data_IF_163079623796
#
_entry.id   IF_163079623796
#
_cell.length_a   1.000
_cell.length_b   1.000
_cell.length_c   1.000
_cell.angle_alpha   90.00
_cell.angle_beta   90.00
_cell.angle_gamma   90.00
#
_symmetry.space_group_name_H-M   'P 1'
#
loop_
_entity.id
_entity.type
_entity.pdbx_description
1 polymer ?
#
# COMPACT_ATOMS: atom_id res chain seq x y z
N UNK A 1 31.25 -63.66 26.84
CA UNK A 1 30.70 -63.55 28.17
C UNK A 1 29.26 -63.29 28.25
N UNK A 2 28.43 -64.04 28.96
CA UNK A 2 27.09 -64.63 28.97
C UNK A 2 25.73 -63.71 28.35
N UNK A 3 24.69 -63.95 27.67
CA UNK A 3 24.08 -65.37 27.90
C UNK A 3 22.43 -64.34 28.27
N UNK A 4 21.42 -64.84 27.87
CA UNK A 4 20.72 -65.79 27.88
C UNK A 4 19.60 -65.98 26.61
N UNK A 5 19.09 -67.16 26.60
CA UNK A 5 17.98 -67.48 25.57
C UNK A 5 16.33 -67.24 26.36
N UNK A 6 15.43 -67.33 25.38
CA UNK A 6 14.19 -67.53 26.00
C UNK A 6 12.96 -67.72 25.33
N UNK A 7 11.98 -68.53 24.68
CA UNK A 7 10.91 -68.27 23.50
C UNK A 7 9.09 -68.18 23.87
N UNK A 8 8.25 -67.60 23.05
CA UNK A 8 7.01 -67.66 22.72
C UNK A 8 5.93 -67.44 24.35
N UNK A 9 4.94 -66.87 23.48
CA UNK A 9 3.54 -67.72 23.07
C UNK A 9 2.36 -66.69 23.48
N UNK A 10 1.56 -66.69 22.23
CA UNK A 10 0.17 -66.83 22.17
C UNK A 10 -0.40 -65.36 22.04
N UNK A 11 -1.32 -64.69 21.65
CA UNK A 11 -2.33 -64.61 20.79
C UNK A 11 -2.68 -64.27 19.54
N UNK A 12 -2.98 -64.25 18.23
CA UNK A 12 -3.73 -63.25 16.94
C UNK A 12 -4.64 -64.25 16.85
N UNK A 13 -6.31 -64.41 16.56
CA UNK A 13 -6.21 -63.26 15.67
C UNK A 13 -7.20 -62.54 15.67
N UNK A 14 -7.56 -61.56 14.05
CA UNK A 14 -8.57 -60.71 13.93
C UNK A 14 -9.89 -61.71 13.55
N UNK A 15 -11.07 -61.30 13.64
CA UNK A 15 -12.75 -61.23 12.93
C UNK A 15 -13.84 -60.59 13.71
N UNK A 16 -14.16 -59.73 12.46
CA UNK A 16 -15.28 -60.11 11.77
C UNK A 16 -16.64 -58.88 12.99
N UNK A 17 -16.74 -57.82 11.93
CA UNK A 17 -18.10 -57.41 11.61
C UNK A 17 -18.03 -56.02 10.63
N UNK A 18 -18.24 -55.61 9.67
CA UNK A 18 -19.38 -56.31 8.78
C UNK A 18 -20.26 -55.24 8.21
N UNK A 19 -19.96 -54.06 7.59
CA UNK A 19 -21.70 -53.92 6.65
C UNK A 19 -22.18 -52.88 7.35
N UNK A 20 -22.41 -51.75 6.93
CA UNK A 20 -22.59 -51.24 5.85
C UNK A 20 -22.83 -49.41 6.16
N UNK A 21 -22.60 -48.80 4.77
CA UNK A 21 -22.63 -48.24 3.70
C UNK A 21 -22.17 -47.27 3.09
N UNK A 22 -21.75 -47.48 1.65
CA UNK A 22 -21.06 -46.47 0.73
C UNK A 22 -21.88 -45.74 -0.04
N UNK A 23 -21.81 -44.30 -0.85
CA UNK A 23 -20.61 -44.11 -1.15
C UNK A 23 -20.68 -41.92 -0.83
N UNK A 24 -19.07 -41.55 -1.35
CA UNK A 24 -19.74 -39.90 -1.76
C UNK A 24 -17.94 -38.93 -1.46
N UNK A 25 -17.79 -38.70 -2.55
CA UNK A 25 -16.65 -37.51 -2.00
C UNK A 25 -14.79 -38.15 -2.53
N UNK A 26 -14.72 -38.72 -3.36
CA UNK A 26 -13.57 -38.36 -3.77
C UNK A 26 -13.09 -37.93 -4.81
N UNK A 27 -14.08 -36.60 -4.70
CA UNK A 27 -13.46 -34.81 -5.21
C UNK A 27 -13.08 -33.73 -4.75
N UNK A 28 -13.47 -34.62 -3.44
CA UNK A 28 -12.80 -33.27 -2.33
C UNK A 28 -10.82 -33.68 -1.70
N UNK A 29 -10.74 -35.07 -1.96
CA UNK A 29 -9.23 -35.29 -1.68
C UNK A 29 -8.30 -34.75 -2.38
N UNK A 30 -8.45 -34.93 -4.10
CA UNK A 30 -7.39 -34.19 -4.73
C UNK A 30 -7.41 -32.61 -4.93
N UNK A 31 -8.14 -31.94 -4.36
CA UNK A 31 -8.03 -30.18 -4.34
C UNK A 31 -7.42 -29.92 -2.76
N UNK A 32 -7.39 -31.15 -1.75
CA UNK A 32 -6.53 -30.50 -0.52
C UNK A 32 -5.48 -30.93 -0.89
N UNK A 33 -4.98 -32.18 -1.35
CA UNK A 33 -3.46 -32.24 -1.41
C UNK A 33 -2.45 -31.59 -2.48
N UNK A 34 -3.08 -30.62 -2.79
CA UNK A 34 -2.25 -29.72 -3.93
C UNK A 34 -1.90 -28.35 -3.00
N UNK A 35 -2.73 -27.95 -2.16
CA UNK A 35 -2.58 -27.05 -1.21
C UNK A 35 -1.56 -27.20 -0.08
N UNK A 36 -2.02 -28.60 0.56
CA UNK A 36 -1.67 -28.92 1.96
C UNK A 36 0.52 -29.28 1.94
N UNK A 37 0.72 -29.52 0.23
CA UNK A 37 1.82 -29.56 0.09
C UNK A 37 3.00 -28.51 0.37
N UNK A 38 2.60 -27.44 0.13
CA UNK A 38 3.29 -26.25 -0.27
C UNK A 38 3.00 -25.36 1.86
N UNK A 39 1.81 -26.05 2.40
CA UNK A 39 1.68 -25.16 3.33
C UNK A 39 2.62 -26.61 4.63
N UNK A 40 2.46 -27.74 4.07
CA UNK A 40 3.59 -28.46 5.13
C UNK A 40 5.15 -28.65 4.80
N UNK A 41 5.21 -28.04 2.98
CA UNK A 41 6.84 -27.77 3.30
C UNK A 41 7.28 -26.21 3.81
N UNK A 42 6.46 -25.58 4.13
CA UNK A 42 6.81 -23.99 4.67
C UNK A 42 6.28 -23.91 6.17
N UNK A 43 6.05 -25.57 6.72
CA UNK A 43 6.03 -25.49 8.04
C UNK A 43 6.74 -26.65 8.67
N UNK A 44 7.42 -27.53 7.85
CA UNK A 44 8.47 -28.56 8.32
C UNK A 44 10.04 -27.70 8.66
N UNK A 45 10.11 -26.58 8.10
CA UNK A 45 11.24 -26.15 8.72
C UNK A 45 11.14 -25.49 10.22
N UNK A 46 9.87 -24.99 10.63
CA UNK A 46 9.35 -24.50 11.59
C UNK A 46 8.75 -25.56 12.99
N UNK A 47 9.09 -26.54 12.60
CA UNK A 47 8.94 -27.69 13.96
C UNK A 47 8.01 -27.60 14.69
N UNK A 48 6.20 -27.62 14.08
CA UNK A 48 5.07 -27.83 14.52
C UNK A 48 4.83 -29.20 14.20
N UNK A 49 4.35 -29.94 15.25
CA UNK A 49 3.68 -31.13 15.34
C UNK A 49 2.25 -31.42 15.94
N UNK A 50 1.38 -32.37 15.43
CA UNK A 50 0.30 -32.96 16.55
C UNK A 50 0.50 -33.95 17.52
N UNK A 51 0.06 -34.46 18.65
CA UNK A 51 0.29 -35.05 19.18
C UNK A 51 -0.50 -36.56 18.40
N UNK A 52 0.03 -37.76 18.91
CA UNK A 52 -0.23 -38.76 18.17
C UNK A 52 -1.76 -39.04 18.52
N UNK A 53 -2.37 -38.62 19.40
CA UNK A 53 -3.70 -38.37 19.70
C UNK A 53 -4.53 -37.05 18.88
N UNK A 54 -4.10 -36.15 18.44
CA UNK A 54 -4.41 -35.33 17.60
C UNK A 54 -5.46 -34.40 18.54
N UNK A 55 -4.91 -33.65 20.20
CA UNK A 55 -5.68 -33.35 20.82
C UNK A 55 -4.61 -32.25 21.13
N UNK A 56 -3.58 -32.18 20.79
CA UNK A 56 -2.95 -30.82 21.42
C UNK A 56 -2.00 -30.36 19.94
N UNK A 57 -1.52 -28.98 19.77
CA UNK A 57 -0.95 -28.64 18.76
C UNK A 57 0.81 -28.45 19.75
N UNK A 58 2.16 -28.61 19.02
CA UNK A 58 3.17 -28.69 19.32
C UNK A 58 4.23 -27.50 18.81
N UNK A 59 4.54 -26.67 18.99
CA UNK A 59 5.05 -25.79 18.72
C UNK A 59 6.61 -26.12 19.63
N UNK A 60 7.74 -27.01 18.73
CA UNK A 60 9.17 -26.78 19.26
C UNK A 60 10.27 -25.51 18.31
N UNK A 61 10.46 -24.91 18.92
CA UNK A 61 11.32 -23.48 18.94
C UNK A 61 12.67 -24.29 18.80
N UNK A 62 13.69 -24.60 18.14
CA UNK A 62 15.29 -24.89 17.89
C UNK A 62 15.73 -23.48 17.55
N UNK A 63 16.88 -23.13 18.82
CA UNK A 63 17.91 -22.21 18.79
C UNK A 63 18.85 -22.94 18.99
N UNK A 64 20.13 -22.28 18.36
CA UNK A 64 20.97 -22.64 18.41
C UNK A 64 21.68 -21.84 19.16
N UNK A 65 22.42 -22.83 20.50
CA UNK A 65 22.38 -23.96 21.16
C UNK A 65 22.03 -23.76 23.06
N UNK A 66 21.14 -24.76 23.39
CA UNK A 66 20.47 -25.25 24.83
C UNK A 66 19.33 -24.35 25.06
N UNK A 67 18.33 -24.38 24.78
CA UNK A 67 17.03 -24.36 25.26
C UNK A 67 15.88 -24.71 24.61
N UNK A 68 15.50 -26.12 24.35
CA UNK A 68 13.85 -26.47 23.62
C UNK A 68 12.90 -25.85 24.73
N UNK A 69 11.92 -25.12 24.38
CA UNK A 69 10.82 -24.64 24.94
C UNK A 69 9.59 -24.77 24.47
N UNK A 70 8.98 -26.02 24.89
CA UNK A 70 7.46 -26.32 24.54
C UNK A 70 6.87 -26.16 24.69
N UNK A 71 6.00 -25.58 23.96
CA UNK A 71 4.19 -24.64 24.47
C UNK A 71 3.15 -25.73 23.74
N UNK A 72 2.35 -25.72 24.89
CA UNK A 72 1.49 -26.83 24.81
C UNK A 72 -0.37 -25.71 24.95
N UNK A 73 -0.88 -25.81 23.77
CA UNK A 73 -2.06 -24.83 23.19
C UNK A 73 -3.48 -25.45 23.13
N UNK A 74 -4.57 -25.43 23.86
CA UNK A 74 -5.43 -26.35 23.69
C UNK A 74 -6.46 -25.83 22.69
N UNK A 75 -6.88 -26.70 22.27
CA UNK A 75 -7.77 -26.46 20.73
C UNK A 75 -8.70 -25.51 20.87
N UNK A 76 -9.52 -25.45 22.10
CA UNK A 76 -10.92 -24.47 22.20
C UNK A 76 -10.20 -23.49 22.93
N UNK A 77 -9.51 -22.57 23.34
CA UNK A 77 -8.63 -21.33 23.24
C UNK A 77 -8.63 -20.29 21.67
N UNK A 78 -9.22 -21.20 20.55
CA UNK A 78 -8.93 -20.63 19.40
C UNK A 78 -10.45 -20.12 18.09
N UNK A 79 -10.28 -18.96 18.99
CA UNK A 79 -10.72 -18.23 17.64
C UNK A 79 -9.56 -17.93 16.45
N UNK A 80 -9.17 -19.10 16.02
CA UNK A 80 -8.18 -18.70 14.96
C UNK A 80 -8.57 -18.62 13.48
N UNK A 81 -9.78 -19.08 12.94
CA UNK A 81 -10.21 -18.27 11.54
C UNK A 81 -9.73 -16.60 11.42
N UNK A 82 -10.19 -16.09 12.45
CA UNK A 82 -10.20 -14.74 11.36
C UNK A 82 -8.62 -14.09 11.74
N UNK A 83 -7.80 -15.03 12.67
CA UNK A 83 -6.74 -14.49 13.46
C UNK A 83 -5.43 -14.77 12.07
N UNK A 84 -5.24 -16.31 11.66
CA UNK A 84 -4.94 -17.12 11.04
C UNK A 84 -5.03 -16.17 9.59
N UNK A 85 -6.73 -16.35 8.94
CA UNK A 85 -7.11 -15.39 7.80
C UNK A 85 -6.73 -14.13 7.96
N UNK A 86 -6.24 -13.12 8.90
CA UNK A 86 -5.24 -11.84 8.52
C UNK A 86 -4.11 -11.99 8.57
N UNK A 87 -3.50 -13.11 9.28
CA UNK A 87 -2.14 -13.32 9.09
C UNK A 87 -1.44 -13.90 7.82
N UNK A 88 -2.62 -15.01 7.13
CA UNK A 88 -2.44 -15.59 5.51
C UNK A 88 -2.86 -14.12 4.34
N UNK A 89 -3.64 -13.02 5.07
CA UNK A 89 -3.44 -12.01 4.08
C UNK A 89 -2.15 -11.33 4.26
N UNK A 90 -1.66 -10.94 5.39
CA UNK A 90 -0.49 -9.98 5.31
C UNK A 90 0.64 -11.16 5.19
N UNK A 91 0.89 -12.26 5.18
CA UNK A 91 1.97 -12.43 4.66
C UNK A 91 1.44 -13.07 2.90
N UNK A 92 0.18 -13.49 2.73
CA UNK A 92 0.13 -13.28 1.23
C UNK A 92 0.38 -12.20 0.44
N UNK A 93 -0.01 -10.58 0.94
CA UNK A 93 0.44 -9.36 0.76
C UNK A 93 1.73 -9.10 0.90
N UNK A 94 2.73 -9.74 1.70
CA UNK A 94 3.85 -9.54 1.61
C UNK A 94 5.04 -10.46 0.85
N UNK A 95 4.50 -11.86 0.76
CA UNK A 95 5.15 -12.79 -0.60
C UNK A 95 4.79 -12.48 -1.63
N UNK A 96 3.23 -11.42 -2.10
CA UNK A 96 3.02 -11.00 -3.24
C UNK A 96 3.70 -10.09 -3.83
N UNK A 97 4.53 -9.25 -2.43
CA UNK A 97 5.45 -7.92 -3.04
C UNK A 97 6.99 -7.79 -3.27
N UNK A 98 7.26 -9.15 -2.69
CA UNK A 98 8.88 -9.60 -2.24
C UNK A 98 9.20 -10.44 -3.61
N UNK A 99 9.87 -10.03 -4.44
CA UNK A 99 10.59 -10.81 -5.21
C UNK A 99 11.09 -11.89 -4.62
N UNK A 100 10.82 -13.44 -5.13
CA UNK A 100 11.25 -14.54 -4.47
C UNK A 100 12.75 -14.68 -4.03
N UNK A 101 13.64 -13.95 -5.22
CA UNK A 101 15.17 -13.99 -4.99
C UNK A 101 15.59 -12.84 -4.03
N UNK A 102 14.62 -11.92 -3.61
CA UNK A 102 14.84 -11.21 -2.38
C UNK A 102 14.68 -11.50 -0.95
N UNK A 103 13.97 -12.80 -0.61
CA UNK A 103 13.46 -13.47 0.19
C UNK A 103 14.81 -14.21 0.95
N UNK A 104 15.79 -13.24 1.74
CA UNK A 104 16.97 -13.96 2.87
C UNK A 104 16.24 -14.00 4.36
N UNK A 105 17.06 -15.23 4.92
CA UNK A 105 16.67 -15.59 6.20
C UNK A 105 16.14 -14.15 7.00
N UNK A 106 16.91 -12.93 7.11
CA UNK A 106 17.03 -11.87 7.94
C UNK A 106 15.80 -11.08 7.69
N UNK A 107 15.42 -11.27 6.44
CA UNK A 107 13.85 -10.63 6.16
C UNK A 107 12.56 -11.02 6.78
N UNK A 108 12.59 -12.52 6.15
CA UNK A 108 12.10 -13.25 6.88
C UNK A 108 11.63 -13.06 8.50
N UNK A 109 12.87 -12.89 9.42
CA UNK A 109 13.28 -13.02 11.00
C UNK A 109 12.49 -11.65 10.68
N UNK A 110 13.10 -10.49 10.48
CA UNK A 110 12.70 -8.93 10.57
C UNK A 110 10.95 -8.82 10.41
N UNK A 111 10.57 -9.63 9.32
CA UNK A 111 8.74 -9.62 9.06
C UNK A 111 7.86 -10.26 10.04
N UNK A 112 8.52 -11.28 10.53
CA UNK A 112 7.83 -12.63 11.36
C UNK A 112 7.85 -12.04 12.97
N UNK A 113 8.64 -11.77 12.92
CA UNK A 113 9.16 -11.11 14.86
C UNK A 113 8.11 -10.03 15.08
N UNK A 114 8.29 -9.02 14.92
CA UNK A 114 7.23 -8.23 14.81
C UNK A 114 5.50 -8.61 14.71
N UNK A 115 5.48 -9.25 13.52
CA UNK A 115 4.01 -9.99 13.60
C UNK A 115 3.47 -10.84 14.94
N UNK A 116 4.92 -11.66 15.37
CA UNK A 116 4.32 -12.83 16.60
C UNK A 116 4.49 -12.07 17.66
N UNK A 117 5.47 -10.79 18.19
CA UNK A 117 5.05 -9.99 18.94
C UNK A 117 4.20 -9.09 19.36
N UNK A 118 3.26 -8.98 18.17
CA UNK A 118 2.07 -8.29 18.54
C UNK A 118 0.80 -9.26 18.47
N UNK A 119 1.58 -10.62 17.98
CA UNK A 119 0.54 -11.95 18.09
C UNK A 119 0.48 -11.87 19.92
N UNK A 120 2.04 -12.39 20.31
CA UNK A 120 1.69 -12.28 21.87
C UNK A 120 1.08 -11.38 22.77
N UNK A 121 1.46 -10.30 22.45
CA UNK A 121 1.01 -9.59 23.02
C UNK A 121 -0.58 -9.22 23.30
N UNK A 122 -1.16 -9.30 22.03
CA UNK A 122 -2.43 -9.19 21.87
C UNK A 122 -3.43 -10.46 21.93
N UNK A 123 -2.82 -11.71 22.26
CA UNK A 123 -3.31 -13.20 22.34
C UNK A 123 -3.06 -13.81 23.78
N UNK A 124 -1.52 -13.36 24.15
CA UNK A 124 -1.21 -14.24 25.25
C UNK A 124 -1.00 -13.97 26.85
N UNK A 125 -1.05 -12.82 27.11
CA UNK A 125 -0.71 -11.80 28.37
C UNK A 125 -1.50 -12.32 29.44
N UNK A 126 -2.93 -12.10 29.41
CA UNK A 126 -3.82 -12.89 30.43
C UNK A 126 -3.71 -13.50 31.51
N UNK A 127 -3.55 -14.90 30.80
CA UNK A 127 -3.72 -16.10 31.12
C UNK A 127 -2.93 -16.98 32.27
N UNK A 128 -1.33 -16.30 31.86
CA UNK A 128 0.11 -17.00 31.94
C UNK A 128 0.62 -16.75 33.29
N UNK A 129 0.97 -17.79 34.46
CA UNK A 129 1.38 -16.82 35.87
C UNK A 129 2.77 -15.90 35.56
N UNK A 130 2.31 -15.27 36.84
CA UNK A 130 3.31 -14.29 37.23
C UNK A 130 4.77 -14.37 36.71
N UNK A 131 5.43 -16.01 37.16
CA UNK A 131 6.82 -15.56 37.22
C UNK A 131 6.85 -16.22 35.15
N UNK A 132 6.14 -16.68 34.39
CA UNK A 132 6.34 -17.27 33.24
C UNK A 132 5.83 -15.97 32.37
N UNK A 133 5.04 -14.68 32.84
CA UNK A 133 5.05 -13.77 32.36
C UNK A 133 6.62 -12.60 32.51
N UNK A 134 7.00 -12.62 33.58
CA UNK A 134 8.42 -11.44 33.75
C UNK A 134 9.74 -12.79 32.43
N UNK A 135 9.61 -13.80 32.73
CA UNK A 135 10.48 -13.80 31.69
C UNK A 135 10.42 -14.01 30.38
N UNK A 136 9.19 -14.06 29.90
CA UNK A 136 8.39 -13.91 28.49
C UNK A 136 8.65 -12.24 28.54
N UNK A 137 8.68 -11.27 28.91
CA UNK A 137 9.02 -9.61 29.43
C UNK A 137 10.41 -9.96 29.00
N UNK A 138 10.82 -10.51 29.65
CA UNK A 138 13.24 -10.38 30.00
C UNK A 138 13.37 -11.01 28.55
N UNK A 139 12.77 -12.01 27.81
CA UNK A 139 13.43 -12.44 26.75
C UNK A 139 12.98 -11.46 25.67
N UNK A 140 11.67 -10.87 25.38
CA UNK A 140 11.33 -9.84 24.45
C UNK A 140 12.68 -8.29 24.45
N UNK A 141 12.82 -8.05 25.95
CA UNK A 141 13.41 -7.52 26.47
C UNK A 141 14.83 -7.38 25.73
N UNK A 142 15.38 -8.68 26.51
CA UNK A 142 17.10 -9.01 25.92
C UNK A 142 17.40 -9.40 24.41
N UNK A 143 16.23 -9.77 23.97
CA UNK A 143 16.42 -10.08 22.10
C UNK A 143 16.02 -8.72 20.98
N UNK A 144 15.56 -7.76 21.85
CA UNK A 144 15.34 -6.52 20.60
C UNK A 144 16.48 -5.45 21.37
N UNK A 145 17.59 -5.69 22.20
CA UNK A 145 18.87 -5.54 22.49
C UNK A 145 20.02 -5.97 21.34
N UNK A 146 19.71 -7.43 21.59
CA UNK A 146 21.27 -8.08 21.37
C UNK A 146 21.38 -8.72 19.55
N UNK A 147 20.41 -8.04 18.86
CA UNK A 147 20.44 -8.13 17.27
C UNK A 147 20.26 -7.25 16.43
N UNK A 148 19.33 -6.54 17.39
CA UNK A 148 18.85 -5.18 16.96
C UNK A 148 20.41 -3.68 17.02
N UNK A 149 21.06 -3.39 17.87
CA UNK A 149 22.29 -3.11 17.94
C UNK A 149 23.18 -2.64 17.09
N UNK A 150 23.68 -4.36 16.29
CA UNK A 150 24.94 -4.06 15.36
C UNK A 150 24.09 -4.04 14.06
N UNK A 151 22.55 -4.29 13.29
CA UNK A 151 21.94 -4.11 12.34
C UNK A 151 21.25 -2.54 12.44
N UNK A 152 21.79 -1.61 13.34
CA UNK A 152 21.41 -0.52 13.68
C UNK A 152 22.70 0.19 13.35
N UNK A 153 23.71 0.03 13.66
CA UNK A 153 24.97 0.21 13.47
C UNK A 153 25.86 1.02 12.41
N UNK A 154 25.40 -0.73 11.27
CA UNK A 154 25.84 -0.52 9.52
C UNK A 154 24.65 0.65 9.05
N UNK A 155 23.58 -0.26 9.50
CA UNK A 155 22.01 0.93 8.98
C UNK A 155 22.18 2.07 9.03
N UNK A 156 22.48 2.42 10.71
CA UNK A 156 23.04 4.38 10.87
C UNK A 156 24.22 4.69 9.91
N UNK A 157 24.76 4.14 9.74
CA UNK A 157 26.12 4.64 8.73
C UNK A 157 25.55 5.11 7.25
N UNK A 158 25.05 4.73 6.86
CA UNK A 158 24.38 4.29 5.51
C UNK A 158 23.43 5.24 5.14
N UNK A 159 22.42 5.06 6.09
CA UNK A 159 21.40 5.83 6.39
C UNK A 159 21.85 7.52 7.18
N UNK A 160 22.71 7.74 7.51
CA UNK A 160 22.80 9.30 8.12
C UNK A 160 23.37 9.96 7.07
N UNK A 161 23.81 9.85 5.99
CA UNK A 161 24.27 10.50 4.89
C UNK A 161 23.33 10.72 4.20
N UNK A 162 22.45 9.50 3.71
CA UNK A 162 21.57 9.63 2.45
C UNK A 162 20.02 10.70 3.60
N UNK A 163 19.93 10.30 4.99
CA UNK A 163 19.11 10.82 5.60
C UNK A 163 19.61 12.39 5.99
N UNK A 164 20.76 12.98 5.86
CA UNK A 164 21.07 14.33 6.13
C UNK A 164 20.98 15.01 4.99
N UNK A 165 21.17 14.93 3.94
CA UNK A 165 20.59 15.55 2.62
C UNK A 165 19.40 15.34 2.42
N UNK A 166 18.21 14.82 2.77
CA UNK A 166 17.13 14.21 2.73
C UNK A 166 16.34 15.22 3.82
N UNK A 167 16.64 15.31 5.10
CA UNK A 167 16.29 16.29 5.93
C UNK A 167 16.49 17.28 5.92
N UNK A 168 18.00 17.93 5.09
CA UNK A 168 18.45 19.48 5.36
C UNK A 168 16.85 19.65 3.44
N UNK A 169 16.94 19.17 2.96
CA UNK A 169 15.91 19.35 1.85
C UNK A 169 14.59 19.70 2.14
N UNK A 170 14.04 18.99 3.22
CA UNK A 170 12.71 18.64 3.90
C UNK A 170 12.87 19.92 4.26
N UNK A 171 14.12 20.26 5.33
CA UNK A 171 13.72 21.73 6.42
C UNK A 171 13.54 22.95 5.35
N UNK A 172 14.40 22.67 4.33
CA UNK A 172 14.60 24.09 3.37
C UNK A 172 12.99 24.25 2.62
N UNK A 173 12.56 23.26 2.05
CA UNK A 173 11.10 23.19 1.62
C UNK A 173 10.15 23.46 2.55
N UNK A 174 10.19 23.55 4.01
CA UNK A 174 9.40 23.36 4.83
C UNK A 174 9.20 25.11 5.11
N UNK A 175 10.84 25.63 5.49
CA UNK A 175 10.83 27.14 5.63
C UNK A 175 10.27 27.87 4.26
N UNK A 176 10.93 27.92 3.45
CA UNK A 176 9.82 28.33 2.49
C UNK A 176 8.55 27.89 2.42
N UNK A 177 7.47 27.19 2.49
CA UNK A 177 6.52 26.95 2.67
C UNK A 177 5.98 27.96 3.55
N UNK A 178 6.23 27.91 4.61
CA UNK A 178 5.71 28.98 5.75
C UNK A 178 6.28 30.56 5.40
N UNK A 179 7.04 30.86 4.12
CA UNK A 179 6.91 32.10 3.68
C UNK A 179 5.72 32.28 2.55
N UNK A 180 5.90 31.49 2.03
CA UNK A 180 4.69 31.59 0.70
C UNK A 180 3.42 31.70 1.07
N UNK A 181 2.78 33.11 0.91
CA UNK A 181 1.29 33.36 1.06
C UNK A 181 0.82 32.48 0.31
N UNK A 182 -0.88 31.61 1.05
CA UNK A 182 -1.54 30.86 0.67
C UNK A 182 -3.10 31.40 0.77
N UNK A 183 -3.53 32.04 -0.64
CA UNK A 183 -4.95 32.10 0.01
C UNK A 183 -6.20 31.28 -0.40
N UNK A 184 -7.25 31.19 0.01
CA UNK A 184 -7.54 29.94 -0.12
C UNK A 184 -9.30 30.72 -0.03
N UNK A 185 -9.96 29.50 -1.24
CA UNK A 185 -11.75 29.36 -1.23
C UNK A 185 -12.62 28.24 -1.67
N UNK A 186 -13.75 28.68 -1.42
CA UNK A 186 -14.57 27.73 -1.76
C UNK A 186 -15.32 28.06 -2.58
N UNK A 187 -15.62 27.14 -3.94
CA UNK A 187 -16.68 26.67 -4.66
C UNK A 187 -17.81 26.11 -4.57
N UNK A 188 -18.80 26.41 -4.91
CA UNK A 188 -20.14 25.97 -5.23
C UNK A 188 -20.32 25.18 -6.24
N UNK A 189 -20.17 23.54 -6.84
CA UNK A 189 -20.49 23.37 -8.03
C UNK A 189 -21.28 21.64 -8.24
N UNK A 190 -22.31 21.85 -8.79
CA UNK A 190 -23.52 20.28 -8.83
C UNK A 190 -23.07 19.87 -7.71
N UNK A 191 -23.47 20.23 -6.34
CA UNK A 191 -24.10 20.06 -4.97
C UNK A 191 -22.87 19.57 -3.97
N UNK A 192 -21.87 20.01 -4.72
CA UNK A 192 -20.26 20.09 -3.75
C UNK A 192 -20.10 21.49 -3.41
N UNK A 193 -19.41 21.90 -1.91
CA UNK A 193 -18.38 22.74 -1.93
C UNK A 193 -17.01 22.23 -1.73
N UNK A 194 -16.39 23.08 -2.68
CA UNK A 194 -14.87 22.24 -3.21
C UNK A 194 -13.99 23.21 -2.67
N UNK A 195 -13.53 22.98 -1.68
CA UNK A 195 -12.49 23.59 -1.07
C UNK A 195 -10.80 24.15 -1.93
N UNK A 196 -10.09 25.10 -2.20
CA UNK A 196 -9.42 25.24 -2.58
C UNK A 196 -8.34 26.45 -1.90
N UNK A 197 -6.59 25.82 -2.56
CA UNK A 197 -5.95 26.88 -2.40
C UNK A 197 -5.10 27.20 -3.42
N UNK A 198 -4.66 28.42 -3.24
CA UNK A 198 -3.65 29.55 -4.57
C UNK A 198 -2.24 29.95 -3.85
N UNK A 199 -0.97 29.21 -4.52
CA UNK A 199 0.02 29.82 -4.39
C UNK A 199 0.52 30.75 -5.12
N UNK A 200 1.49 31.77 -4.51
CA UNK A 200 2.58 31.91 -6.11
C UNK A 200 1.79 32.99 -7.11
N UNK A 201 2.10 33.00 -8.33
CA UNK A 201 2.31 33.94 -9.23
C UNK A 201 2.05 33.51 -10.71
N UNK A 202 2.35 33.62 -11.83
CA UNK A 202 2.53 33.02 -13.46
C UNK A 202 1.39 32.64 -13.93
N UNK A 203 2.02 31.34 -14.63
CA UNK A 203 0.72 30.83 -15.28
C UNK A 203 0.38 30.19 -14.43
N UNK A 204 -1.06 29.33 -14.64
CA UNK A 204 -1.90 28.95 -13.72
C UNK A 204 -1.27 27.27 -13.83
N UNK A 205 -1.04 26.40 -12.62
CA UNK A 205 -0.44 24.98 -12.45
C UNK A 205 -1.82 24.47 -11.24
N UNK A 206 -2.84 23.28 -12.22
CA UNK A 206 -3.79 22.81 -11.17
C UNK A 206 -3.08 21.37 -11.30
N UNK A 207 -2.79 20.98 -9.40
CA UNK A 207 -2.63 20.17 -9.03
C UNK A 207 -3.69 18.94 -8.20
N UNK A 208 -3.76 17.83 -8.99
CA UNK A 208 -5.02 16.78 -8.39
C UNK A 208 -4.17 15.99 -7.94
N UNK A 209 -4.76 15.72 -6.76
CA UNK A 209 -4.18 14.85 -5.80
C UNK A 209 -5.07 13.16 -6.08
N UNK A 210 -4.29 12.11 -5.74
CA UNK A 210 -4.64 10.67 -5.43
C UNK A 210 -5.91 10.48 -4.64
N UNK A 211 -5.86 9.41 -4.74
CA UNK A 211 -7.74 8.62 -3.96
C UNK A 211 -7.64 9.67 -2.22
N UNK A 212 -6.79 9.40 -1.34
CA UNK A 212 -6.97 10.22 -0.07
C UNK A 212 -6.61 11.27 0.05
N UNK A 213 -6.13 12.26 -0.98
CA UNK A 213 -5.76 13.02 -0.78
C UNK A 213 -5.94 14.36 -0.80
N UNK A 214 -5.86 15.56 -0.34
CA UNK A 214 -6.32 16.97 -0.48
C UNK A 214 -5.66 17.88 -0.91
N UNK A 215 -5.82 19.25 -0.62
CA UNK A 215 -5.11 20.32 -1.25
C UNK A 215 -3.77 20.26 -0.52
N UNK A 216 -3.75 19.73 0.61
CA UNK A 216 -2.11 19.89 1.54
C UNK A 216 -1.39 18.38 1.03
N UNK A 217 -1.38 17.49 0.16
CA UNK A 217 -0.66 17.15 -0.31
C UNK A 217 0.34 17.54 -1.21
N UNK A 218 0.47 18.82 -1.62
CA UNK A 218 1.29 19.40 -2.67
C UNK A 218 1.56 20.55 -1.57
N UNK A 219 1.25 21.03 -0.21
CA UNK A 219 1.46 21.87 -0.15
C UNK A 219 3.44 22.40 0.01
N UNK A 220 4.50 21.22 -0.07
CA UNK A 220 5.79 21.35 -0.36
C UNK A 220 6.25 22.24 -1.69
N UNK A 221 5.51 20.63 -2.90
CA UNK A 221 6.06 21.12 -4.62
C UNK A 221 5.18 22.59 -4.61
N UNK A 222 3.94 23.13 -4.25
CA UNK A 222 3.14 24.30 -4.61
C UNK A 222 4.19 25.47 -4.01
N UNK A 223 4.71 25.55 -2.84
CA UNK A 223 5.60 26.68 -2.28
C UNK A 223 6.78 26.56 -2.90
N UNK A 224 7.35 25.09 -3.56
CA UNK A 224 8.55 25.38 -4.48
C UNK A 224 8.79 25.94 -6.07
N UNK A 225 7.16 25.50 -6.39
CA UNK A 225 6.78 26.33 -7.62
C UNK A 225 6.32 27.55 -7.66
N UNK A 226 6.05 27.95 -6.09
CA UNK A 226 4.75 29.24 -6.48
C UNK A 226 6.00 30.62 -6.58
N UNK A 227 7.13 30.41 -7.15
CA UNK A 227 7.84 31.80 -7.91
C UNK A 227 7.97 31.66 -9.11
N UNK A 228 7.21 30.74 -9.78
CA UNK A 228 7.30 30.83 -11.37
C UNK A 228 5.38 29.98 -11.89
N UNK A 229 5.14 29.75 -10.54
CA UNK A 229 3.46 29.51 -11.08
C UNK A 229 2.37 29.74 -10.02
N UNK A 230 1.41 30.26 -10.98
CA UNK A 230 0.49 30.31 -9.78
C UNK A 230 -0.19 28.71 -9.96
N UNK A 231 0.18 28.30 -8.17
CA UNK A 231 -0.17 26.92 -7.60
C UNK A 231 -1.66 26.60 -7.43
N UNK A 232 -2.13 26.16 -8.06
CA UNK A 232 -3.62 25.82 -7.42
C UNK A 232 -4.41 24.38 -7.00
N UNK A 233 -4.05 23.78 -5.53
CA UNK A 233 -4.60 22.75 -5.17
C UNK A 233 -5.71 22.76 -4.31
N UNK A 234 -6.55 21.51 -4.80
CA UNK A 234 -8.06 21.41 -3.75
C UNK A 234 -8.17 19.88 -3.12
N UNK A 235 -9.48 20.16 -2.51
CA UNK A 235 -10.00 19.00 -1.79
C UNK A 235 -10.55 19.06 -2.96
N UNK A 236 -10.81 17.20 -3.39
CA UNK A 236 -11.42 16.57 -4.30
C UNK A 236 -12.98 16.58 -3.60
N UNK A 237 -13.58 16.40 -4.47
CA UNK A 237 -15.29 16.09 -3.39
C UNK A 237 -15.11 14.53 -3.08
N UNK A 238 -15.69 14.49 -2.05
CA UNK A 238 -15.27 13.18 -0.53
C UNK A 238 -14.41 13.62 0.42
N UNK A 239 -13.32 14.79 0.07
CA UNK A 239 -11.80 14.64 0.58
C UNK A 239 -11.87 15.65 1.81
N UNK A 240 -11.60 15.58 2.86
CA UNK A 240 -10.99 16.78 4.06
C UNK A 240 -11.87 17.82 3.54
N UNK A 241 -11.96 19.16 3.42
CA UNK A 241 -12.78 20.32 3.91
C UNK A 241 -13.79 20.61 2.78
N UNK A 242 -13.95 19.61 1.81
CA UNK A 242 -14.77 19.52 0.87
C UNK A 242 -15.67 18.52 0.81
N UNK A 243 -17.10 19.31 0.67
CA UNK A 243 -18.46 18.33 0.79
C UNK A 243 -18.19 16.67 0.66
N UNK A 244 -18.07 15.69 1.42
CA UNK A 244 -18.72 14.53 1.37
C UNK A 244 -20.12 14.38 1.17
N UNK A 245 -20.20 14.45 -0.42
CA UNK A 245 -21.58 14.20 -1.19
C UNK A 245 -21.91 12.76 -0.84
N UNK A 246 -23.02 11.54 -1.31
CA UNK A 246 -23.10 10.44 -1.79
C UNK A 246 -23.06 9.81 -2.64
N UNK A 247 -23.06 10.31 -3.62
CA UNK A 247 -23.04 10.55 -5.08
C UNK A 247 -22.38 11.14 -6.03
N UNK A 248 -21.82 11.21 -7.13
CA UNK A 248 -21.04 11.81 -8.03
C UNK A 248 -19.37 11.59 -7.71
N UNK A 249 -19.03 10.50 -7.63
CA UNK A 249 -17.93 9.61 -7.59
C UNK A 249 -16.92 9.13 -9.09
N UNK A 250 -17.63 9.53 -10.30
CA UNK A 250 -16.85 9.36 -11.92
C UNK A 250 -16.05 9.96 -12.08
N UNK A 251 -15.15 9.65 -12.54
CA UNK A 251 -14.04 10.41 -13.08
C UNK A 251 -14.49 12.05 -13.83
N UNK A 252 -15.69 11.81 -14.55
CA UNK A 252 -16.17 12.45 -15.23
C UNK A 252 -16.65 13.70 -14.59
N UNK A 253 -17.41 13.56 -13.32
CA UNK A 253 -17.66 14.89 -12.44
C UNK A 253 -16.57 15.47 -11.69
N UNK A 254 -15.61 14.53 -11.62
CA UNK A 254 -14.03 15.08 -10.89
C UNK A 254 -13.24 15.81 -11.91
N UNK A 255 -13.33 14.70 -13.41
CA UNK A 255 -13.20 16.91 -14.24
C UNK A 255 -13.81 17.83 -14.42
N UNK A 256 -15.39 17.93 -14.04
CA UNK A 256 -15.62 19.00 -14.40
C UNK A 256 -15.70 19.88 -12.59
N UNK A 257 -15.07 18.46 -11.69
CA UNK A 257 -14.90 19.71 -10.90
C UNK A 257 -13.90 20.36 -10.63
N UNK A 258 -12.83 19.77 -11.33
CA UNK A 258 -11.56 20.49 -11.64
C UNK A 258 -11.76 22.06 -12.52
N UNK A 259 -12.74 21.81 -13.66
CA UNK A 259 -12.92 22.96 -14.15
C UNK A 259 -13.31 23.76 -13.38
N UNK A 260 -14.62 23.87 -12.53
CA UNK A 260 -15.15 24.59 -11.29
C UNK A 260 -14.31 25.36 -10.30
N UNK A 261 -13.10 24.91 -10.22
CA UNK A 261 -11.73 25.15 -9.04
C UNK A 261 -11.20 25.94 -9.72
N UNK A 262 -11.01 25.59 -11.04
CA UNK A 262 -9.67 26.23 -11.82
C UNK A 262 -10.43 27.77 -11.88
N UNK A 263 -11.41 27.87 -12.56
CA UNK A 263 -12.44 29.06 -12.95
C UNK A 263 -12.93 29.67 -11.52
N UNK A 264 -12.88 28.99 -10.55
CA UNK A 264 -12.77 29.91 -9.48
C UNK A 264 -11.66 30.78 -8.91
N UNK A 265 -10.70 30.02 -8.91
CA UNK A 265 -9.63 30.64 -8.69
C UNK A 265 -9.06 31.69 -9.78
N UNK A 266 -9.81 31.86 -11.21
CA UNK A 266 -9.67 33.31 -11.73
C UNK A 266 -9.34 32.88 -13.16
N UNK A 267 -9.08 31.07 -13.74
CA UNK A 267 -8.58 30.69 -14.91
C UNK A 267 -9.65 29.91 -15.64
N UNK A 268 -9.12 30.28 -17.00
CA UNK A 268 -10.08 29.26 -17.78
C UNK A 268 -9.40 28.17 -18.38
N UNK A 269 -8.09 28.02 -18.07
CA UNK A 269 -7.13 26.39 -18.32
C UNK A 269 -5.80 26.44 -17.80
N UNK A 270 -5.03 25.65 -17.84
CA UNK A 270 -3.87 25.44 -16.47
C UNK A 270 -3.40 24.54 -17.65
N UNK A 271 -1.75 24.56 -17.08
CA UNK A 271 -1.25 23.24 -16.77
C UNK A 271 -1.83 22.43 -15.92
N UNK A 272 -1.70 20.77 -15.86
CA UNK A 272 -2.07 20.04 -14.89
C UNK A 272 -1.66 19.13 -14.78
N UNK A 273 -0.93 18.80 -13.21
CA UNK A 273 -0.03 17.74 -12.87
C UNK A 273 -1.41 16.86 -12.10
N UNK A 274 -1.39 15.69 -12.21
CA UNK A 274 -1.92 14.71 -11.44
C UNK A 274 -0.91 13.38 -10.86
N UNK A 275 -1.58 12.92 -9.70
CA UNK A 275 -0.80 11.99 -9.37
C UNK A 275 -1.73 10.91 -9.14
N UNK A 276 -1.48 9.54 -9.31
CA UNK A 276 -2.55 8.28 -8.80
C UNK A 276 -4.14 8.91 -9.62
N UNK A 277 -4.92 8.28 -8.75
CA UNK A 277 -6.20 8.89 -9.20
C UNK A 277 -6.47 10.31 -9.23
N UNK A 278 -5.64 11.15 -8.97
CA UNK A 278 -5.20 12.58 -9.78
C UNK A 278 -5.08 12.84 -10.95
N UNK A 279 -4.17 11.64 -11.42
CA UNK A 279 -3.76 11.59 -13.15
C UNK A 279 -4.35 10.86 -14.04
N UNK A 280 -5.46 10.22 -13.37
CA UNK A 280 -6.83 9.56 -14.22
C UNK A 280 -7.81 11.04 -14.24
N UNK A 281 -8.11 11.33 -13.39
CA UNK A 281 -9.13 12.66 -13.35
C UNK A 281 -8.60 14.00 -14.51
N UNK A 282 -6.94 14.09 -14.46
CA UNK A 282 -6.02 15.40 -15.45
C UNK A 282 -6.46 14.42 -17.06
N UNK A 283 -6.44 13.08 -16.69
CA UNK A 283 -6.36 13.02 -18.72
C UNK A 283 -7.93 12.75 -18.92
N UNK A 284 -8.52 12.32 -18.40
CA UNK A 284 -10.54 12.70 -18.68
C UNK A 284 -10.59 13.94 -18.59
N UNK A 285 -10.16 14.96 -17.90
CA UNK A 285 -10.18 16.11 -18.38
C UNK A 285 -9.32 16.78 -19.83
N UNK A 286 -8.56 16.70 -19.81
CA UNK A 286 -7.88 16.86 -21.18
C UNK A 286 -8.69 16.20 -22.14
N UNK A 287 -9.57 15.18 -22.03
CA UNK A 287 -10.08 13.97 -22.76
C UNK A 287 -11.18 14.97 -23.19
N UNK A 288 -11.79 15.37 -22.42
CA UNK A 288 -13.52 15.85 -22.07
C UNK A 288 -13.28 17.78 -22.28
N UNK A 289 -12.39 18.45 -21.96
CA UNK A 289 -12.48 19.82 -21.44
C UNK A 289 -10.93 19.96 -21.94
N UNK A 290 -10.35 20.04 -23.49
CA UNK A 290 -9.11 20.42 -23.86
C UNK A 290 -8.62 21.62 -23.96
N UNK A 291 -10.14 22.31 -23.84
CA UNK A 291 -10.25 24.26 -23.80
C UNK A 291 -9.73 24.05 -22.27
N UNK A 292 -9.52 23.44 -21.19
CA UNK A 292 -9.06 23.98 -19.79
C UNK A 292 -8.07 23.46 -19.38
N UNK A 293 -7.53 23.17 -20.53
CA UNK A 293 -6.18 22.22 -20.23
C UNK A 293 -4.77 22.86 -21.03
N UNK A 294 -3.71 23.06 -20.71
CA UNK A 294 -2.01 23.71 -21.87
C UNK A 294 -1.72 22.54 -21.75
N UNK A 295 -1.49 21.70 -20.99
CA UNK A 295 -0.43 20.61 -20.87
C UNK A 295 -1.36 19.90 -19.29
N UNK A 296 -0.67 18.52 -19.81
CA UNK A 296 -1.06 17.22 -18.61
C UNK A 296 0.64 16.83 -18.39
N UNK A 297 0.75 16.25 -17.14
CA UNK A 297 1.63 15.80 -16.30
C UNK A 297 1.05 14.54 -15.39
N UNK A 298 0.85 13.34 -16.12
CA UNK A 298 0.08 12.54 -15.45
C UNK A 298 1.10 11.43 -14.83
N UNK A 299 1.35 11.68 -13.22
CA UNK A 299 2.44 10.78 -12.23
C UNK A 299 1.62 9.54 -11.77
N UNK A 300 2.08 8.35 -12.43
CA UNK A 300 2.09 6.80 -12.04
C UNK A 300 0.19 7.20 -12.14
N UNK A 301 -0.34 6.97 -13.20
CA UNK A 301 -1.98 6.81 -12.95
C UNK A 301 -2.00 5.43 -13.11
N UNK A 302 -3.55 4.83 -12.63
CA UNK A 302 -3.25 3.32 -12.33
C UNK A 302 -4.48 3.17 -12.68
N UNK A 303 -4.42 3.44 -14.38
CA UNK A 303 -5.20 3.13 -15.49
C UNK A 303 -5.28 0.90 -15.98
N UNK A 304 -5.43 0.48 -14.81
CA UNK A 304 -5.26 -0.89 -15.12
C UNK A 304 -5.69 -1.45 -16.33
N UNK A 305 -7.14 -0.82 -16.80
CA UNK A 305 -7.92 -1.68 -17.79
C UNK A 305 -6.73 -1.21 -19.60
N UNK A 306 -5.61 -0.60 -19.44
CA UNK A 306 -4.95 -0.37 -20.61
C UNK A 306 -3.49 -1.23 -20.61
N UNK A 307 -3.57 -2.39 -19.62
CA UNK A 307 -2.24 -3.38 -18.83
C UNK A 307 -3.12 -4.81 -20.04
N UNK A 308 -2.29 -5.46 -21.00
CA UNK A 308 -2.61 -5.99 -21.90
C UNK A 308 -3.12 -7.37 -20.90
N UNK A 309 -2.72 -7.98 -19.91
CA UNK A 309 -3.26 -9.06 -18.88
C UNK A 309 -3.83 -8.87 -17.92
N UNK A 310 -4.51 -7.47 -17.55
CA UNK A 310 -5.13 -6.93 -16.36
C UNK A 310 -4.76 -7.41 -15.41
N UNK A 311 -3.62 -7.95 -15.10
CA UNK A 311 -3.45 -8.90 -13.39
C UNK A 311 -3.47 -7.62 -12.35
N UNK A 312 -3.84 -6.27 -12.64
CA UNK A 312 -3.33 -5.31 -11.43
C UNK A 312 -5.12 -5.36 -11.09
N UNK A 313 -6.12 -5.46 -12.14
CA UNK A 313 -7.56 -5.80 -11.32
C UNK A 313 -7.90 -6.87 -10.84
N UNK A 314 -7.21 -7.90 -10.55
CA UNK A 314 -7.48 -9.08 -10.01
C UNK A 314 -6.76 -8.11 -8.39
N UNK A 315 -5.89 -8.05 -7.96
CA UNK A 315 -5.70 -7.16 -6.92
C UNK A 315 -6.59 -6.40 -5.81
N UNK A 316 -7.13 -5.55 -6.83
CA UNK A 316 -8.44 -4.74 -6.65
C UNK A 316 -9.85 -5.73 -6.43
N UNK A 317 -9.84 -6.40 -6.84
CA UNK A 317 -11.32 -7.72 -6.48
C UNK A 317 -10.78 -8.03 -5.10
N UNK A 318 -9.25 -8.59 -4.93
CA UNK A 318 -9.31 -8.86 -3.87
C UNK A 318 -9.44 -7.75 -2.69
N UNK A 319 -9.36 -6.91 -2.98
CA UNK A 319 -9.42 -5.28 -1.78
C UNK A 319 -10.92 -5.17 -1.64
N UNK A 320 -11.93 -5.56 -2.59
CA UNK A 320 -13.21 -5.36 -2.20
C UNK A 320 -13.50 -6.52 -1.93
N UNK A 321 -13.36 -7.77 -2.30
CA UNK A 321 -14.02 -9.06 -1.56
C UNK A 321 -13.31 -8.89 -0.02
N UNK A 322 -12.33 -8.06 0.58
CA UNK A 322 -11.73 -8.37 1.77
C UNK A 322 -12.56 -7.33 2.49
N UNK A 323 -12.90 -6.12 1.92
CA UNK A 323 -13.67 -5.16 1.86
C UNK A 323 -15.16 -5.61 2.59
N UNK A 324 -15.45 -6.29 1.73
CA UNK A 324 -16.91 -6.82 1.85
C UNK A 324 -17.00 -8.39 2.89
N UNK A 325 -16.31 -8.88 3.17
CA UNK A 325 -15.80 -9.94 4.28
C UNK A 325 -15.72 -9.38 5.73
N UNK A 326 -14.50 -8.68 5.50
CA UNK A 326 -14.14 -8.17 6.89
C UNK A 326 -13.98 -6.72 7.01
N UNK A 327 -14.85 -6.20 6.42
CA UNK A 327 -15.52 -4.49 6.60
C UNK A 327 -14.43 -3.87 5.20
N UNK A 328 -14.41 -2.57 5.46
CA UNK A 328 -14.11 -1.16 4.57
C UNK A 328 -12.50 -0.91 5.11
N UNK A 329 -12.48 -1.15 6.27
CA UNK A 329 -10.93 -0.94 7.17
C UNK A 329 -10.08 -2.17 7.03
N UNK A 330 -10.12 -3.29 6.79
CA UNK A 330 -9.39 -4.28 6.40
C UNK A 330 -8.95 -4.04 4.57
N UNK A 331 -9.82 -3.75 4.03
CA UNK A 331 -9.69 -3.63 2.33
C UNK A 331 -8.87 -2.11 2.32
N UNK A 332 -9.35 -1.07 3.32
CA UNK A 332 -7.85 -0.11 3.18
C UNK A 332 -6.43 -0.26 3.94
N UNK A 333 -6.51 -0.94 4.70
CA UNK A 333 -5.14 -1.60 5.34
C UNK A 333 -4.74 -2.08 3.96
N UNK A 334 -5.03 -3.48 3.21
CA UNK A 334 -4.34 -4.39 2.46
C UNK A 334 -4.18 -3.24 1.33
N UNK A 335 -5.05 -2.31 0.85
CA UNK A 335 -4.52 -1.44 -0.37
C UNK A 335 -3.40 -0.55 0.25
N UNK A 336 -3.55 0.47 1.46
CA UNK A 336 -2.23 1.07 2.13
C UNK A 336 -1.04 -0.04 2.26
N UNK A 337 -0.91 -1.20 2.69
CA UNK A 337 0.37 -1.79 2.45
C UNK A 337 0.75 -2.37 1.39
N UNK A 338 -0.23 -2.06 0.29
CA UNK A 338 0.75 -2.25 -0.98
C UNK A 338 0.83 -1.92 -1.95
N UNK A 339 0.69 -0.42 -1.57
CA UNK A 339 1.56 1.03 -1.73
C UNK A 339 3.06 1.14 -1.73
N UNK A 340 3.43 0.58 -0.65
CA UNK A 340 4.94 -0.21 -0.16
C UNK A 340 5.70 1.06 0.46
N UNK A 341 5.44 2.33 0.60
CA UNK A 341 6.18 3.67 0.73
C UNK A 341 7.08 3.03 1.97
N UNK A 342 8.39 3.69 1.96
CA UNK A 342 9.60 3.41 2.98
C UNK A 342 9.16 4.22 4.26
N UNK A 343 9.56 3.93 5.25
CA UNK A 343 9.31 4.76 6.57
C UNK A 343 9.18 6.13 7.09
N UNK A 344 10.34 6.72 6.18
CA UNK A 344 10.71 7.77 6.13
C UNK A 344 9.19 8.83 5.27
N UNK A 345 8.60 7.90 4.42
CA UNK A 345 7.65 8.79 4.03
C UNK A 345 6.27 9.04 4.75
N UNK A 346 6.24 8.19 5.46
CA UNK A 346 5.56 8.27 6.81
C UNK A 346 5.90 9.39 7.73
N UNK A 347 6.69 9.14 8.13
CA UNK A 347 7.75 10.14 9.05
C UNK A 347 7.80 11.66 8.08
N UNK A 348 7.79 11.86 7.08
CA UNK A 348 7.79 13.17 6.30
C UNK A 348 6.37 13.96 6.02
N UNK A 349 4.94 12.86 6.74
CA UNK A 349 3.73 13.46 6.46
C UNK A 349 3.36 14.45 7.53
N UNK A 350 2.69 15.41 7.45
CA UNK A 350 2.54 16.15 8.34
C UNK A 350 1.63 15.78 9.48
N UNK A 351 1.30 15.80 11.30
CA UNK A 351 -0.03 15.14 11.94
C UNK A 351 -0.96 15.89 11.66
N UNK A 352 -1.07 17.28 11.25
CA UNK A 352 -2.31 17.67 11.63
C UNK A 352 -3.00 17.51 9.85
N UNK A 353 -2.20 17.04 8.93
CA UNK A 353 -2.70 16.69 7.42
C UNK A 353 -3.00 15.08 7.73
N UNK A 354 -2.39 14.43 8.05
CA UNK A 354 -2.70 12.81 8.48
C UNK A 354 -3.97 12.56 9.46
N UNK A 355 -4.05 13.75 10.88
CA UNK A 355 -5.86 13.93 10.95
C UNK A 355 -6.65 14.22 9.99
N UNK A 356 -6.78 15.15 9.15
CA UNK A 356 -7.56 15.81 8.45
C UNK A 356 -7.89 14.55 7.11
N UNK A 357 -6.58 13.63 6.77
CA UNK A 357 -6.75 12.31 5.87
C UNK A 357 -7.20 11.42 6.09
N UNK A 358 -6.75 10.68 7.67
CA UNK A 358 -7.77 9.74 8.08
C UNK A 358 -9.22 9.15 7.77
N UNK A 359 -9.93 10.07 7.66
CA UNK A 359 -11.17 9.93 6.86
C UNK A 359 -11.34 9.62 5.53
N UNK A 360 -10.88 10.22 4.93
CA UNK A 360 -10.58 10.06 3.20
C UNK A 360 -10.09 8.96 2.67
N UNK A 361 -8.97 7.75 3.53
CA UNK A 361 -8.83 6.96 2.86
C UNK A 361 -9.97 5.61 3.04
N UNK A 362 -10.60 6.09 4.16
CA UNK A 362 -12.16 4.71 4.51
C UNK A 362 -13.13 5.29 3.41
N UNK A 363 -13.01 6.42 2.95
CA UNK A 363 -14.63 6.55 1.89
C UNK A 363 -13.81 6.77 0.38
N UNK A 364 -12.84 6.94 0.46
CA UNK A 364 -11.81 6.53 -1.25
C UNK A 364 -12.03 4.84 -1.10
N UNK A 365 -11.76 4.22 -0.11
CA UNK A 365 -12.17 2.81 -0.62
C UNK A 365 -13.57 2.18 -0.80
N UNK A 366 -14.73 2.52 0.08
CA UNK A 366 -16.13 2.41 -0.19
C UNK A 366 -16.55 3.15 -1.16
N UNK A 367 -15.98 4.28 -1.64
CA UNK A 367 -16.90 5.04 -2.99
C UNK A 367 -16.17 5.26 -4.33
N UNK A 368 -15.18 5.30 -4.15
CA UNK A 368 -14.36 5.95 -5.36
C UNK A 368 -13.37 4.49 -5.97
N UNK A 369 -12.69 3.98 -5.04
CA UNK A 369 -11.63 3.51 -5.67
C UNK A 369 -11.68 2.69 -6.78
N UNK A 370 -13.05 1.79 -6.87
CA UNK A 370 -13.95 0.84 -7.78
C UNK A 370 -13.75 1.71 -8.96
N UNK A 371 -14.63 3.06 -8.67
CA UNK A 371 -14.52 3.94 -10.35
C UNK A 371 -13.44 4.54 -10.75
N UNK A 372 -12.68 4.51 -9.93
CA UNK A 372 -10.50 4.72 -10.84
C UNK A 372 -10.48 3.58 -11.57
N UNK A 373 -10.44 1.95 -10.69
CA UNK A 373 -9.89 0.85 -10.98
C UNK A 373 -10.84 0.51 -12.36
N UNK A 374 -11.71 0.02 -12.42
CA UNK A 374 -12.77 -0.38 -13.71
C UNK A 374 -12.56 0.93 -14.42
N UNK A 375 -12.49 2.18 -14.78
CA UNK A 375 -12.28 3.21 -15.48
C UNK A 375 -10.89 2.99 -17.14
N UNK A 376 -11.85 3.54 -18.00
CA UNK A 376 -11.19 3.15 -19.29
C UNK A 376 -10.91 4.33 -19.97
N UNK A 377 -9.68 4.88 -20.04
CA UNK A 377 -9.20 6.04 -20.76
C UNK A 377 -9.90 6.12 -22.27
N UNK A 378 -10.86 7.16 -22.90
CA UNK A 378 -10.92 7.29 -24.44
C UNK A 378 -9.74 8.43 -24.51
N UNK A 379 -8.71 7.06 -25.35
CA UNK A 379 -7.45 7.17 -26.07
C UNK A 379 -7.58 8.00 -27.38
N UNK A 380 -8.78 7.77 -27.99
CA UNK A 380 -8.85 8.52 -29.17
C UNK A 380 -9.30 9.94 -29.08
N UNK A 381 -9.69 10.07 -28.30
CA UNK A 381 -10.09 11.70 -27.43
C UNK A 381 -9.45 12.40 -27.00
N UNK A 382 -8.32 11.50 -26.17
CA UNK A 382 -6.98 12.19 -25.73
C UNK A 382 -5.39 12.50 -27.39
N UNK A 383 -6.11 11.64 -28.22
CA UNK A 383 -5.18 12.04 -29.47
C UNK A 383 -5.75 13.23 -30.11
N UNK A 384 -7.28 13.20 -30.22
CA UNK A 384 -8.04 14.36 -30.87
C UNK A 384 -7.71 15.69 -30.22
N UNK A 385 -7.78 15.72 -28.89
CA UNK A 385 -7.49 16.78 -28.01
C UNK A 385 -5.89 17.52 -28.14
N UNK A 386 -5.18 17.28 -28.61
CA UNK A 386 -3.68 17.39 -29.07
C UNK A 386 -3.47 18.55 -28.02
N UNK A 387 -3.24 17.89 -26.90
CA UNK A 387 -3.26 18.84 -25.53
C UNK A 387 -1.62 17.81 -25.41
N UNK A 388 -0.74 18.80 -25.30
CA UNK A 388 0.81 18.33 -24.39
C UNK A 388 0.22 17.19 -23.37
N UNK A 389 1.56 15.76 -23.39
CA UNK A 389 1.06 14.93 -22.38
C UNK A 389 2.62 14.51 -22.07
N UNK A 390 2.97 14.24 -20.53
CA UNK A 390 3.91 14.28 -20.02
C UNK A 390 3.63 12.59 -18.99
N UNK A 391 3.92 11.05 -19.53
CA UNK A 391 3.97 10.61 -18.45
C UNK A 391 4.84 10.26 -17.52
N UNK A 392 4.73 9.60 -16.41
CA UNK A 392 5.86 9.91 -15.35
C UNK A 392 5.70 9.18 -14.04
N UNK A 393 6.60 8.25 -13.39
CA UNK A 393 7.11 7.44 -13.01
C UNK A 393 8.10 7.55 -11.65
N UNK A 394 8.36 7.42 -10.64
CA UNK A 394 9.14 7.21 -9.76
C UNK A 394 9.71 6.15 -10.17
N UNK A 395 11.18 6.12 -9.76
CA UNK A 395 12.51 5.64 -9.45
C UNK A 395 12.21 4.04 -8.61
N UNK A 396 11.50 4.39 -7.81
CA UNK A 396 11.82 3.44 -6.68
C UNK A 396 10.45 2.43 -7.31
N UNK A 397 9.21 3.42 -7.43
CA UNK A 397 8.30 2.32 -8.17
C UNK A 397 8.69 1.64 -9.59
N UNK A 398 9.55 2.34 -10.37
CA UNK A 398 9.90 1.47 -11.35
C UNK A 398 10.62 0.23 -10.93
N UNK A 399 11.82 0.74 -10.14
CA UNK A 399 12.72 -0.50 -9.69
C UNK A 399 11.97 -1.25 -8.88
N UNK A 400 10.65 -1.91 -8.96
CA UNK A 400 10.15 -2.44 -7.61
C UNK A 400 9.17 -2.92 -8.64
N UNK A 401 8.74 -2.46 -9.69
CA UNK A 401 7.98 -2.99 -10.36
C UNK A 401 6.46 -2.98 -9.95
N UNK A 402 6.05 -1.86 -9.52
CA UNK A 402 5.00 -1.49 -9.04
C UNK A 402 3.71 -1.32 -9.98
N UNK A 403 2.35 -1.97 -9.25
CA UNK A 403 1.30 -2.47 -10.42
C UNK A 403 0.78 -0.58 -10.68
N UNK A 404 1.15 0.12 -9.75
CA UNK A 404 0.34 1.54 -9.85
C UNK A 404 1.34 2.25 -11.32
N UNK A 405 2.93 1.81 -10.98
CA UNK A 405 3.53 2.40 -12.07
C UNK A 405 3.76 2.16 -13.42
N UNK A 406 3.16 0.63 -13.34
CA UNK A 406 2.91 -0.01 -14.94
C UNK A 406 2.08 0.76 -16.28
N UNK A 407 0.57 1.71 -15.32
CA UNK A 407 0.34 1.68 -17.07
C UNK A 407 1.08 3.15 -17.52
N UNK A 408 1.89 3.99 -16.87
CA UNK A 408 2.25 5.35 -17.36
C UNK A 408 3.05 5.08 -18.73
N UNK A 409 3.93 3.58 -18.63
CA UNK A 409 5.11 3.41 -19.33
C UNK A 409 3.92 2.93 -20.97
N UNK A 410 3.08 2.32 -20.43
CA UNK A 410 1.85 1.88 -22.08
C UNK A 410 1.31 3.21 -22.25
N UNK A 411 0.54 4.03 -21.59
CA UNK A 411 -0.12 5.13 -21.72
C UNK A 411 1.14 6.14 -22.89
N UNK A 412 2.18 6.19 -22.59
CA UNK A 412 3.49 6.90 -23.58
C UNK A 412 3.24 6.41 -24.60
N UNK A 413 3.90 4.82 -24.38
CA UNK A 413 3.91 4.33 -25.66
C UNK A 413 2.52 4.72 -27.11
N UNK A 414 1.75 4.04 -26.35
CA UNK A 414 0.52 4.31 -27.30
C UNK A 414 0.12 5.83 -27.69
N UNK A 415 -0.11 6.63 -26.58
CA UNK A 415 -0.28 7.74 -26.91
C UNK A 415 1.23 8.74 -27.89
N UNK A 416 2.23 8.29 -27.81
CA UNK A 416 3.56 9.24 -28.00
C UNK A 416 4.27 9.85 -27.86
N UNK A 417 3.87 9.59 -26.30
CA UNK A 417 4.42 10.93 -25.19
C UNK A 417 5.89 10.57 -24.62
N UNK A 418 6.22 11.45 -24.12
CA UNK A 418 7.36 11.62 -23.06
C UNK A 418 6.98 10.70 -21.71
N UNK A 419 8.21 9.76 -21.84
CA UNK A 419 8.41 9.37 -20.20
C UNK A 419 9.17 9.73 -19.40
N UNK A 420 8.70 10.24 -18.15
CA UNK A 420 9.60 10.81 -17.52
C UNK A 420 9.94 9.63 -16.29
N UNK A 421 11.14 9.67 -15.30
CA UNK A 421 11.32 8.98 -14.22
C UNK A 421 12.20 10.01 -12.86
N UNK A 422 11.20 10.19 -12.17
CA UNK A 422 11.12 11.05 -11.23
C UNK A 422 12.01 10.36 -9.97
N UNK A 423 12.54 11.38 -9.12
CA UNK A 423 13.35 10.86 -7.87
C UNK A 423 12.03 10.26 -6.60
N UNK A 424 12.60 8.75 -6.31
CA UNK A 424 11.85 8.31 -4.86
C UNK A 424 10.62 7.49 -5.15
N UNK A 425 9.41 7.53 -4.73
CA UNK A 425 8.53 6.39 -4.46
C UNK A 425 7.24 7.17 -4.89
N UNK A 426 6.13 6.66 -4.61
CA UNK A 426 5.09 6.96 -5.63
C UNK A 426 4.02 8.67 -4.70
N UNK A 427 4.46 8.69 -3.83
CA UNK A 427 4.30 10.12 -2.92
C UNK A 427 5.78 10.73 -2.42
N UNK A 428 6.81 10.86 -3.52
CA UNK A 428 8.25 11.30 -2.64
C UNK A 428 8.66 12.95 -2.98
N UNK A 429 7.16 13.97 -3.27
CA UNK A 429 6.73 15.00 -2.83
C UNK A 429 6.57 15.28 -1.28
N UNK A 430 6.61 13.91 -0.36
CA UNK A 430 6.78 14.47 0.74
C UNK A 430 8.05 14.37 1.43
N UNK A 431 8.82 13.30 0.76
CA UNK A 431 10.18 12.90 1.73
C UNK A 431 11.62 13.85 0.53
N UNK A 432 11.44 13.66 -0.58
CA UNK A 432 12.16 14.34 -1.48
C UNK A 432 11.57 15.72 -1.91
N UNK A 433 10.97 16.47 -1.28
CA UNK A 433 10.53 17.91 -2.20
C UNK A 433 10.80 18.97 -3.13
N UNK A 434 12.27 18.64 -2.65
CA UNK A 434 13.13 19.59 -3.57
C UNK A 434 13.97 18.75 -5.12
N UNK A 435 14.02 17.50 -4.96
CA UNK A 435 14.82 16.97 -6.26
C UNK A 435 13.28 16.60 -7.02
N UNK A 436 11.98 15.96 -6.18
CA UNK A 436 10.94 15.49 -7.22
C UNK A 436 10.58 16.92 -7.33
N UNK A 437 10.38 17.82 -6.85
CA UNK A 437 9.61 19.64 -7.58
C UNK A 437 10.40 19.73 -8.84
N UNK A 438 11.90 19.59 -8.77
CA UNK A 438 12.79 19.83 -9.39
C UNK A 438 12.25 18.50 -10.84
N UNK A 439 12.58 17.68 -10.62
CA UNK A 439 11.69 16.89 -12.12
C UNK A 439 10.43 17.18 -12.56
N UNK A 440 9.63 17.48 -11.92
CA UNK A 440 7.84 18.19 -11.91
C UNK A 440 8.37 19.37 -12.99
N UNK A 441 9.35 20.01 -12.44
CA UNK A 441 9.70 21.26 -13.42
C UNK A 441 9.98 21.40 -14.85
N UNK A 442 11.22 20.12 -14.40
CA UNK A 442 11.47 19.90 -16.31
C UNK A 442 10.39 19.59 -17.21
N UNK A 443 9.55 18.93 -16.27
CA UNK A 443 8.42 17.96 -17.30
C UNK A 443 7.68 18.63 -17.57
N UNK A 444 7.32 20.07 -16.84
CA UNK A 444 6.08 21.71 -17.15
C UNK A 444 6.82 22.28 -18.57
N UNK A 445 7.95 21.97 -18.30
CA UNK A 445 8.82 23.05 -18.91
C UNK A 445 9.22 22.68 -20.41
N UNK A 446 8.90 21.05 -20.82
CA UNK A 446 8.60 20.29 -21.66
C UNK A 446 7.99 20.65 -22.60
N UNK A 447 7.07 20.66 -21.79
CA UNK A 447 5.18 20.85 -22.12
C UNK A 447 5.10 22.27 -22.74
N UNK A 448 5.99 23.36 -22.44
CA UNK A 448 5.60 25.00 -22.99
C UNK A 448 6.38 25.42 -23.98
N UNK A 449 7.03 24.23 -25.21
CA UNK A 449 7.70 24.96 -26.20
C UNK A 449 7.33 24.76 -27.24
#
# INVERSE_FOLDING_TARGET
MFGIDGPALLCMPVLWLAVTLRPMRWLCLAALLVDAAFVIAVLGDLGWYLDSDKRWLHLVLTVPPAAAVAVRIPPRAVRLPALAATLGAVLNVYFAVVPHERLTAGVLVSAILPAVAVLLTVAGLQHLDRPRRRFLRAVVSAGSAAVVLPALGVAAAVTSTVTGASAAGLAEARERSGRVPVRTGTVSFEGDDLYYEVRGSGPPLLMIAGGQGDAGFYTLPAALLADEYQVITYDRRGNSRSTRNVTGFDVAQQARDAVAVLNAAGHTSAAVFGNSGGAIIALELAARHPEAVTAVVAHEPPLFTVEPDHRSLAFFAAVDRTSGVFGPGAGAMMFSLSVGLPFRAYAAVPADFSARTAANQRFFVEKEMRRFVEYRPDLDALRAADVPLVFAVGATTLATNRYYGRPARILAERLDAPYAVYPGHHLSYFDLPITWTAALRESLHSTSR
#
